data_IF_219996487990
#
_entry.id   IF_219996487990
#
_cell.length_a   1.000
_cell.length_b   1.000
_cell.length_c   1.000
_cell.angle_alpha   90.00
_cell.angle_beta   90.00
_cell.angle_gamma   90.00
#
_symmetry.space_group_name_H-M   'P 1'
#
loop_
_entity.id
_entity.type
_entity.pdbx_description
1 polymer ?
#
# COMPACT_ATOMS: atom_id res chain seq x y z
N UNK A 1 55.65 5.22 8.58
CA UNK A 1 55.28 6.58 7.79
C UNK A 1 55.13 6.59 6.38
N UNK A 2 53.19 6.29 6.09
CA UNK A 2 53.35 6.80 4.88
C UNK A 2 53.18 8.04 4.14
N UNK A 3 53.75 8.23 3.10
CA UNK A 3 54.13 9.68 2.17
C UNK A 3 52.91 9.85 2.27
N UNK A 4 52.54 10.91 2.22
CA UNK A 4 50.85 11.10 1.54
C UNK A 4 51.32 11.80 0.13
N UNK A 5 50.07 10.90 -0.96
CA UNK A 5 50.21 11.00 -2.40
C UNK A 5 49.72 12.43 -2.63
N UNK A 6 49.30 12.95 -1.27
CA UNK A 6 48.72 14.55 -1.55
C UNK A 6 49.91 15.40 -1.52
N UNK A 7 51.15 15.51 -0.84
CA UNK A 7 53.01 15.99 -0.73
C UNK A 7 53.44 15.68 -2.41
N UNK A 8 52.82 14.55 -3.11
CA UNK A 8 53.85 14.44 -4.21
C UNK A 8 53.17 15.38 -5.17
N UNK A 9 51.77 15.51 -5.64
CA UNK A 9 50.65 16.38 -5.92
C UNK A 9 51.22 17.75 -6.24
N UNK A 10 51.17 18.14 -4.92
CA UNK A 10 51.26 20.13 -4.99
C UNK A 10 52.84 20.12 -5.11
N UNK A 11 54.19 19.51 -5.12
CA UNK A 11 55.51 19.80 -5.74
C UNK A 11 55.79 20.49 -7.45
N UNK A 12 55.33 21.72 -7.39
CA UNK A 12 55.28 21.87 -8.91
C UNK A 12 56.77 21.43 -9.45
N UNK A 13 57.36 20.71 -10.53
CA UNK A 13 58.56 20.65 -11.21
C UNK A 13 59.34 21.89 -11.37
N UNK A 14 59.58 22.34 -10.66
CA UNK A 14 60.60 23.75 -11.23
C UNK A 14 61.97 23.05 -10.73
N UNK A 15 62.48 22.14 -10.23
CA UNK A 15 63.44 21.47 -10.35
C UNK A 15 64.12 21.72 -11.65
N UNK A 16 63.58 21.45 -12.45
CA UNK A 16 64.49 21.44 -13.96
C UNK A 16 64.55 22.79 -14.81
N UNK A 17 64.06 23.37 -14.09
CA UNK A 17 64.28 25.44 -14.59
C UNK A 17 65.48 25.36 -13.47
N UNK A 18 65.71 24.85 -12.31
CA UNK A 18 67.05 25.14 -12.01
C UNK A 18 68.48 24.59 -12.17
N UNK A 19 67.66 23.35 -12.81
CA UNK A 19 68.92 22.24 -13.37
C UNK A 19 69.11 23.62 -14.57
N UNK A 20 68.74 23.98 -15.41
CA UNK A 20 68.37 24.42 -16.57
C UNK A 20 69.30 25.98 -16.40
N UNK A 21 68.96 26.79 -15.30
CA UNK A 21 69.91 28.06 -15.02
C UNK A 21 70.92 28.01 -14.50
N UNK A 22 71.36 26.94 -13.58
CA UNK A 22 73.19 26.25 -13.24
C UNK A 22 73.76 26.09 -14.56
N UNK A 23 73.13 25.59 -15.62
CA UNK A 23 73.47 25.09 -16.89
C UNK A 23 74.07 26.33 -17.69
N UNK A 24 73.47 27.41 -17.76
CA UNK A 24 73.25 28.76 -18.24
C UNK A 24 75.00 29.01 -17.48
N UNK A 25 74.73 29.37 -16.44
CA UNK A 25 75.69 29.83 -15.73
C UNK A 25 77.12 29.11 -15.73
N UNK A 26 77.01 27.66 -16.14
CA UNK A 26 78.35 27.15 -16.32
C UNK A 26 78.88 27.32 -17.53
N UNK A 27 77.88 27.55 -19.12
CA UNK A 27 78.59 27.75 -20.10
C UNK A 27 78.90 29.44 -20.01
N UNK A 28 78.32 30.11 -19.22
CA UNK A 28 78.87 32.01 -18.44
C UNK A 28 80.25 31.97 -18.18
N UNK A 29 80.59 30.74 -18.06
CA UNK A 29 82.21 30.83 -16.95
C UNK A 29 82.91 30.24 -18.19
N UNK A 30 82.42 30.17 -19.70
CA UNK A 30 83.79 29.79 -20.45
C UNK A 30 83.94 31.31 -20.91
N UNK A 31 83.06 32.15 -21.13
CA UNK A 31 83.55 33.46 -21.73
C UNK A 31 83.82 34.35 -20.44
N UNK A 32 82.97 34.88 -19.20
CA UNK A 32 83.74 35.34 -17.84
C UNK A 32 83.21 34.83 -17.06
N UNK A 33 84.51 34.28 -15.72
CA UNK A 33 84.00 33.57 -14.32
C UNK A 33 83.33 34.88 -13.64
N UNK A 34 83.72 36.04 -13.91
CA UNK A 34 83.32 37.16 -12.92
C UNK A 34 81.24 36.62 -12.66
N UNK A 35 81.08 36.82 -13.96
CA UNK A 35 79.84 36.48 -14.65
C UNK A 35 79.31 35.63 -13.88
N UNK A 36 79.47 33.98 -14.13
CA UNK A 36 79.77 33.24 -13.84
C UNK A 36 78.86 33.14 -12.29
N UNK A 37 79.96 33.71 -11.48
CA UNK A 37 79.80 33.14 -10.03
C UNK A 37 78.69 34.27 -9.37
N UNK A 38 78.39 35.55 -10.00
CA UNK A 38 77.27 36.45 -10.05
C UNK A 38 75.75 35.53 -10.13
N UNK A 39 76.14 34.87 -11.67
CA UNK A 39 74.73 34.28 -11.67
C UNK A 39 74.38 33.46 -10.62
N UNK A 40 75.29 32.39 -10.47
CA UNK A 40 75.34 31.14 -9.80
C UNK A 40 75.14 31.44 -7.87
N UNK A 41 75.29 33.04 -7.84
CA UNK A 41 74.88 33.10 -6.32
C UNK A 41 73.12 33.79 -6.48
N UNK A 42 72.85 34.33 -7.65
CA UNK A 42 71.15 34.86 -8.01
C UNK A 42 70.31 33.11 -7.87
N UNK A 43 71.33 32.50 -8.76
CA UNK A 43 70.41 31.11 -9.32
C UNK A 43 70.19 30.52 -7.60
N UNK A 44 71.62 30.36 -6.38
CA UNK A 44 70.84 29.81 -5.37
C UNK A 44 70.16 30.94 -4.69
N UNK A 45 70.34 32.07 -4.47
CA UNK A 45 68.84 33.24 -3.74
C UNK A 45 67.62 32.52 -4.01
N UNK A 46 67.43 32.87 -5.08
CA UNK A 46 65.89 32.00 -5.78
C UNK A 46 66.12 30.77 -5.63
N UNK A 47 66.56 30.17 -5.68
CA UNK A 47 66.64 28.41 -5.04
C UNK A 47 65.95 28.47 -3.27
N UNK A 48 66.52 29.23 -2.75
CA UNK A 48 66.41 29.13 -1.23
C UNK A 48 65.12 29.92 -1.30
N UNK A 49 64.59 30.88 -1.66
CA UNK A 49 63.21 31.51 -1.73
C UNK A 49 62.37 30.74 -2.33
N UNK A 50 62.44 30.20 -3.19
CA UNK A 50 61.35 28.99 -4.11
C UNK A 50 61.12 28.03 -2.95
N UNK A 51 62.06 27.80 -2.13
CA UNK A 51 62.52 26.62 -1.04
C UNK A 51 61.21 26.80 0.34
N UNK A 52 61.72 27.85 0.56
CA UNK A 52 61.07 28.90 1.83
C UNK A 52 59.67 28.85 1.43
N UNK A 53 59.40 29.41 0.21
CA UNK A 53 57.69 30.61 -0.38
C UNK A 53 57.08 28.79 -0.59
N UNK A 54 57.93 27.76 -0.95
CA UNK A 54 56.79 26.45 -1.45
C UNK A 54 56.60 25.93 0.26
N UNK A 55 57.59 25.58 0.97
CA UNK A 55 57.23 25.53 2.67
C UNK A 55 55.91 26.00 3.18
N UNK A 56 55.98 27.22 3.26
CA UNK A 56 55.00 27.87 3.69
C UNK A 56 53.58 27.74 3.17
N UNK A 57 53.82 27.61 1.54
CA UNK A 57 52.12 27.15 0.86
C UNK A 57 51.94 25.86 1.04
N UNK A 58 52.39 24.91 1.27
CA UNK A 58 52.38 23.31 1.33
C UNK A 58 51.47 23.57 2.97
N UNK A 59 52.48 24.38 4.09
CA UNK A 59 51.82 24.54 5.49
C UNK A 59 50.24 24.98 5.32
N UNK A 60 49.97 26.21 4.62
CA UNK A 60 48.85 26.96 4.23
C UNK A 60 47.59 25.77 3.88
N UNK A 61 48.58 25.30 2.62
CA UNK A 61 47.29 24.18 2.49
C UNK A 61 47.15 23.10 2.68
N UNK A 62 47.51 22.13 3.54
CA UNK A 62 47.76 21.39 4.78
C UNK A 62 46.42 22.27 5.82
N UNK A 63 46.97 23.03 6.33
CA UNK A 63 46.36 23.90 7.50
C UNK A 63 44.51 23.79 6.76
N UNK A 64 44.47 24.31 5.80
CA UNK A 64 43.10 24.82 4.95
C UNK A 64 42.75 23.38 5.15
N UNK A 65 42.98 22.16 4.23
CA UNK A 65 42.00 21.30 4.36
C UNK A 65 42.11 20.42 5.62
N UNK A 66 42.94 20.29 6.72
CA UNK A 66 42.57 20.16 8.41
C UNK A 66 41.44 20.55 8.65
N UNK A 67 41.39 22.28 8.35
CA UNK A 67 40.49 22.91 8.87
C UNK A 67 39.24 22.74 8.03
N UNK A 68 39.09 22.52 6.91
CA UNK A 68 37.65 22.01 5.75
C UNK A 68 37.30 20.61 6.59
N UNK A 69 37.56 19.81 7.13
CA UNK A 69 37.58 18.45 7.17
C UNK A 69 37.12 18.29 8.52
N UNK A 70 37.99 18.96 9.59
CA UNK A 70 37.23 19.25 10.70
C UNK A 70 35.92 19.66 10.89
N UNK A 71 35.47 20.93 10.49
CA UNK A 71 34.70 21.43 10.26
C UNK A 71 33.63 20.69 9.75
N UNK A 72 33.22 19.65 8.86
CA UNK A 72 32.86 18.99 7.75
C UNK A 72 32.57 17.93 9.37
N UNK A 73 33.27 17.27 9.49
CA UNK A 73 32.88 16.30 10.69
C UNK A 73 32.70 17.11 11.58
N UNK A 74 32.17 17.96 12.20
CA UNK A 74 31.82 18.54 13.42
C UNK A 74 30.64 19.03 12.98
N UNK A 75 30.64 19.59 11.73
CA UNK A 75 28.78 19.74 11.29
C UNK A 75 27.63 18.67 11.25
N UNK A 76 28.80 17.32 10.29
CA UNK A 76 28.22 15.97 10.62
C UNK A 76 27.61 15.81 11.73
N UNK A 77 28.37 15.27 12.95
CA UNK A 77 28.26 14.79 14.04
C UNK A 77 27.19 16.07 14.66
N UNK A 78 27.35 17.21 14.71
CA UNK A 78 26.15 18.01 15.24
C UNK A 78 24.93 17.94 14.56
N UNK A 79 25.00 17.94 13.30
CA UNK A 79 23.68 17.97 12.50
C UNK A 79 22.99 16.31 13.24
N UNK A 80 23.86 15.13 13.36
CA UNK A 80 23.43 13.68 13.64
C UNK A 80 23.03 14.16 15.06
N UNK A 81 23.57 14.25 16.23
CA UNK A 81 23.19 14.54 17.37
C UNK A 81 22.14 15.15 17.68
N UNK A 82 21.73 16.63 16.92
CA UNK A 82 20.84 17.41 17.36
C UNK A 82 19.24 17.86 15.95
N UNK A 83 19.85 15.87 15.50
CA UNK A 83 18.63 16.08 14.73
C UNK A 83 16.87 16.48 14.74
N UNK A 84 15.98 16.73 14.51
CA UNK A 84 15.00 16.97 14.81
C UNK A 84 14.32 15.51 14.67
N UNK A 85 14.63 14.56 14.18
CA UNK A 85 13.99 13.12 14.03
C UNK A 85 14.70 12.20 15.47
N UNK A 86 14.20 11.46 15.50
CA UNK A 86 14.68 10.03 16.44
C UNK A 86 15.23 9.34 15.24
N UNK A 87 17.11 9.02 15.49
CA UNK A 87 17.88 8.56 14.75
C UNK A 87 18.64 7.38 15.67
N UNK A 88 18.58 6.33 14.21
CA UNK A 88 19.51 5.26 15.13
C UNK A 88 20.31 4.30 14.27
N UNK A 89 21.40 3.97 14.76
CA UNK A 89 22.60 3.52 13.58
C UNK A 89 22.85 1.82 14.75
N UNK A 90 22.44 0.90 13.48
CA UNK A 90 22.54 -0.04 14.25
C UNK A 90 23.12 -1.41 12.86
N UNK A 91 23.70 -2.22 13.41
CA UNK A 91 24.10 -3.76 12.27
C UNK A 91 22.73 -4.63 12.12
N UNK A 92 22.84 -4.51 10.75
CA UNK A 92 21.60 -5.30 10.38
C UNK A 92 21.39 -6.83 10.09
N UNK A 93 22.52 -7.01 10.54
CA UNK A 93 22.87 -9.11 10.77
C UNK A 93 22.46 -9.41 12.11
N UNK A 94 22.80 -8.55 12.93
CA UNK A 94 22.43 -8.96 14.36
C UNK A 94 21.47 -8.05 15.18
N UNK A 95 20.74 -6.76 14.42
CA UNK A 95 20.20 -5.66 15.42
C UNK A 95 20.64 -5.16 16.47
N UNK A 96 22.10 -5.13 16.50
CA UNK A 96 23.11 -4.19 17.12
C UNK A 96 22.91 -3.14 17.28
N UNK A 97 22.34 -1.75 17.78
CA UNK A 97 22.66 -0.56 17.95
C UNK A 97 24.29 -0.51 18.60
N UNK A 98 24.58 0.82 17.61
CA UNK A 98 25.94 0.93 17.53
C UNK A 98 25.91 2.59 18.31
N UNK A 99 24.77 3.56 17.75
CA UNK A 99 24.34 4.79 18.12
C UNK A 99 23.04 5.21 18.13
N UNK A 100 22.69 5.91 18.90
CA UNK A 100 21.19 6.82 18.77
C UNK A 100 21.04 8.27 19.46
N UNK A 101 19.98 8.84 18.79
CA UNK A 101 20.32 10.37 18.71
C UNK A 101 19.42 10.43 20.26
N UNK A 102 19.84 11.71 21.13
CA UNK A 102 18.69 11.72 22.43
C UNK A 102 17.62 11.85 22.31
N UNK A 103 16.91 11.72 20.95
CA UNK A 103 15.55 11.95 20.39
C UNK A 103 14.55 10.57 20.55
N UNK A 104 15.96 9.53 19.81
CA UNK A 104 15.25 8.21 20.06
C UNK A 104 15.73 7.45 21.46
N UNK A 105 16.34 8.01 21.91
CA UNK A 105 16.44 7.51 23.60
C UNK A 105 15.38 7.49 24.47
N UNK A 106 14.43 9.06 24.27
CA UNK A 106 13.43 9.81 24.67
C UNK A 106 12.13 8.93 24.42
N UNK A 107 12.45 8.52 22.96
CA UNK A 107 11.42 7.75 22.18
C UNK A 107 11.09 6.61 23.09
N UNK A 108 12.11 5.41 23.31
CA UNK A 108 12.17 4.04 24.03
C UNK A 108 12.07 4.15 25.72
N UNK A 109 12.21 5.68 25.65
CA UNK A 109 11.99 5.40 27.09
C UNK A 109 13.26 4.81 28.03
N UNK A 110 14.37 4.93 27.42
CA UNK A 110 16.01 4.56 27.88
C UNK A 110 16.62 6.04 28.44
N UNK A 111 16.87 5.71 29.70
CA UNK A 111 17.36 6.78 30.11
C UNK A 111 19.01 6.75 29.60
N UNK A 112 19.89 5.61 29.18
CA UNK A 112 21.07 5.39 29.09
C UNK A 112 21.54 4.80 27.28
N UNK A 113 22.51 4.96 27.33
CA UNK A 113 22.68 4.58 26.07
C UNK A 113 22.10 3.46 25.40
N UNK A 114 21.90 2.95 24.31
CA UNK A 114 21.13 1.57 24.07
C UNK A 114 22.60 0.99 22.98
N UNK A 115 23.74 1.22 23.02
CA UNK A 115 24.96 0.83 22.69
C UNK A 115 25.29 -0.91 23.30
N UNK A 116 25.44 -1.68 22.36
CA UNK A 116 25.42 -3.06 22.04
C UNK A 116 23.89 -3.95 22.87
N UNK A 117 22.99 -3.13 22.81
CA UNK A 117 21.26 -3.44 22.71
C UNK A 117 21.08 -4.10 21.62
N UNK A 118 20.07 -5.09 21.27
CA UNK A 118 19.42 -5.11 19.91
C UNK A 118 18.47 -4.24 19.76
N UNK A 119 18.13 -3.21 18.64
CA UNK A 119 16.98 -2.54 18.42
C UNK A 119 15.75 -3.29 18.83
N UNK A 120 15.32 -4.35 18.23
CA UNK A 120 13.99 -5.03 18.17
C UNK A 120 13.88 -5.58 19.95
N UNK A 121 14.50 -5.20 21.15
CA UNK A 121 14.28 -5.22 22.29
C UNK A 121 13.77 -3.90 23.05
N UNK A 122 14.56 -2.65 22.27
CA UNK A 122 13.90 -1.14 22.46
C UNK A 122 12.66 -1.03 21.50
N UNK A 123 12.27 -1.60 20.51
CA UNK A 123 11.02 -1.72 19.93
C UNK A 123 10.68 -3.17 19.28
N UNK A 124 9.74 -3.68 19.91
CA UNK A 124 9.60 -4.98 19.06
C UNK A 124 9.10 -5.73 17.92
N UNK A 125 8.10 -4.60 17.57
CA UNK A 125 7.48 -4.36 16.59
C UNK A 125 8.46 -3.91 15.00
N UNK A 126 9.45 -3.57 15.44
CA UNK A 126 10.03 -3.63 14.24
C UNK A 126 11.12 -4.27 13.81
N UNK A 127 11.04 -4.38 12.36
CA UNK A 127 11.91 -5.56 11.78
C UNK A 127 13.01 -4.94 10.83
N UNK A 128 14.50 -4.73 10.36
CA UNK A 128 15.18 -4.53 9.55
C UNK A 128 15.05 -5.13 8.14
N UNK A 129 14.49 -6.67 7.89
CA UNK A 129 14.27 -6.90 6.66
C UNK A 129 14.66 -5.81 5.05
N UNK A 130 13.63 -5.23 5.63
CA UNK A 130 12.80 -4.42 4.58
C UNK A 130 14.50 -3.52 3.59
N UNK A 131 15.63 -3.26 4.78
CA UNK A 131 16.23 -2.40 4.52
C UNK A 131 17.70 -3.56 3.91
N UNK A 132 17.54 -4.75 4.19
CA UNK A 132 18.48 -5.41 3.16
C UNK A 132 17.76 -6.13 1.95
N UNK A 133 16.30 -5.85 1.74
CA UNK A 133 15.60 -5.75 0.33
C UNK A 133 16.00 -4.50 -0.48
N UNK A 134 16.50 -3.61 0.27
CA UNK A 134 17.19 -2.55 -0.65
C UNK A 134 16.03 -1.42 -0.15
N UNK A 135 14.93 -1.73 0.56
CA UNK A 135 13.66 -0.48 0.51
C UNK A 135 14.00 0.47 1.14
N UNK A 136 14.48 1.66 1.29
CA UNK A 136 13.91 2.93 1.97
C UNK A 136 12.99 3.23 3.09
N UNK A 137 11.99 2.35 3.09
CA UNK A 137 10.63 3.17 3.80
C UNK A 137 10.34 1.29 4.60
N UNK A 138 9.87 1.73 5.46
CA UNK A 138 9.49 0.57 6.01
C UNK A 138 7.96 0.51 5.50
N UNK A 139 7.72 -1.20 5.27
CA UNK A 139 6.36 -0.82 4.89
C UNK A 139 5.25 -0.84 5.47
N UNK A 140 5.57 -1.22 6.84
CA UNK A 140 4.54 -1.10 8.25
C UNK A 140 4.81 -0.13 9.23
N UNK A 141 3.68 0.60 9.75
CA UNK A 141 3.79 1.70 10.36
C UNK A 141 4.08 0.72 12.00
N UNK A 142 5.50 0.98 12.73
CA UNK A 142 5.94 0.43 13.48
C UNK A 142 5.42 1.42 15.24
N UNK A 143 5.15 0.82 16.15
CA UNK A 143 4.00 0.79 16.84
C UNK A 143 5.22 0.80 18.47
N UNK A 144 5.02 1.83 18.99
CA UNK A 144 5.80 1.80 20.39
C UNK A 144 5.11 2.45 21.24
N UNK A 145 4.31 1.72 22.40
CA UNK A 145 3.42 1.78 23.07
C UNK A 145 1.97 2.74 22.40
N UNK A 146 1.78 4.19 22.75
CA UNK A 146 0.23 3.95 22.32
C UNK A 146 0.94 5.27 20.90
N UNK A 147 1.95 5.19 20.28
CA UNK A 147 2.48 6.33 19.45
C UNK A 147 2.81 4.83 18.33
N UNK A 148 2.51 5.74 16.83
CA UNK A 148 2.79 4.98 15.65
C UNK A 148 4.10 5.93 14.93
N UNK A 149 4.95 5.02 14.01
CA UNK A 149 5.73 5.65 13.36
C UNK A 149 5.98 5.03 12.10
N UNK A 150 6.18 6.11 10.85
CA UNK A 150 7.07 5.68 9.58
C UNK A 150 7.73 5.27 10.12
N UNK A 151 9.04 4.68 9.57
CA UNK A 151 10.33 4.51 9.77
C UNK A 151 11.07 3.91 8.48
N UNK A 152 11.89 5.59 7.78
CA UNK A 152 12.89 5.42 6.84
C UNK A 152 14.08 5.01 7.33
N UNK A 153 14.74 4.59 5.97
CA UNK A 153 16.16 4.20 6.41
C UNK A 153 17.03 3.96 5.13
N UNK A 154 18.22 3.54 5.26
CA UNK A 154 19.54 2.92 4.23
C UNK A 154 20.39 2.17 5.35
N UNK A 155 20.83 1.53 3.98
CA UNK A 155 22.52 0.77 4.63
C UNK A 155 23.69 1.67 3.84
N UNK A 156 24.62 1.45 4.71
CA UNK A 156 25.67 1.80 4.51
C UNK A 156 26.45 1.20 4.40
N UNK A 157 27.81 1.08 3.61
CA UNK A 157 28.56 -0.17 3.35
C UNK A 157 29.97 0.22 4.19
N UNK A 158 30.42 -0.73 5.11
CA UNK A 158 31.53 -0.55 6.35
C UNK A 158 32.84 -1.49 5.41
N UNK A 159 34.11 -0.88 5.58
CA UNK A 159 34.84 -1.73 5.58
C UNK A 159 35.54 -1.23 7.41
N UNK A 160 35.17 -2.21 7.97
CA UNK A 160 35.82 -2.90 9.07
C UNK A 160 36.89 -3.59 9.40
N UNK A 161 37.79 -3.47 10.19
CA UNK A 161 39.10 -4.26 10.34
C UNK A 161 38.57 -6.17 10.29
N UNK A 162 37.64 -6.63 10.31
CA UNK A 162 37.36 -7.80 10.23
C UNK A 162 36.70 -8.16 8.97
N UNK A 163 36.16 -7.29 8.00
CA UNK A 163 35.28 -7.54 6.50
C UNK A 163 34.43 -6.62 6.39
N UNK A 164 33.88 -6.73 4.87
CA UNK A 164 33.03 -5.81 4.68
C UNK A 164 31.47 -6.26 5.43
N UNK A 165 31.01 -4.79 6.44
CA UNK A 165 30.07 -4.90 7.19
C UNK A 165 28.65 -3.83 6.84
N UNK A 166 27.61 -4.25 6.55
CA UNK A 166 26.67 -2.95 6.93
C UNK A 166 26.37 -2.26 8.28
N UNK A 167 26.19 -1.26 8.02
CA UNK A 167 25.06 0.03 9.06
C UNK A 167 24.08 0.20 8.09
N UNK A 168 23.32 0.38 9.03
CA UNK A 168 21.44 0.48 9.02
C UNK A 168 21.41 1.82 9.44
N UNK A 169 20.92 3.27 9.18
CA UNK A 169 20.65 4.31 9.49
C UNK A 169 19.55 4.21 9.27
N UNK A 170 18.41 4.65 10.50
CA UNK A 170 16.98 4.32 10.33
C UNK A 170 16.63 6.64 11.30
N UNK A 171 15.49 6.62 10.50
CA UNK A 171 14.72 7.81 10.97
C UNK A 171 13.54 7.88 11.20
N UNK A 172 12.82 8.31 12.48
CA UNK A 172 11.25 8.10 12.85
C UNK A 172 11.12 9.13 12.91
N UNK A 173 9.39 8.87 11.92
CA UNK A 173 8.41 10.03 11.79
C UNK A 173 7.39 9.75 12.86
N UNK A 174 7.08 10.44 13.70
CA UNK A 174 5.77 10.46 14.64
C UNK A 174 4.37 10.66 13.89
N UNK A 175 3.63 9.76 13.60
CA UNK A 175 2.31 10.16 12.67
C UNK A 175 1.22 9.51 13.81
N UNK A 176 1.52 9.58 14.58
CA UNK A 176 0.37 9.19 15.87
C UNK A 176 -1.24 9.93 15.34
N UNK A 177 -1.05 11.10 15.41
CA UNK A 177 -1.90 12.35 15.26
C UNK A 177 -2.84 12.03 13.88
N UNK A 178 -1.79 11.52 13.07
CA UNK A 178 -2.36 11.48 11.38
C UNK A 178 -2.82 10.10 11.14
N UNK A 179 -2.47 8.91 11.77
CA UNK A 179 -2.76 7.69 11.98
C UNK A 179 -4.35 7.64 12.65
N UNK A 180 -3.95 8.24 14.33
CA UNK A 180 -5.51 8.03 14.99
C UNK A 180 -6.56 8.88 14.00
N UNK A 181 -6.15 10.38 13.20
CA UNK A 181 -7.93 10.65 12.50
C UNK A 181 -8.22 10.13 10.96
N UNK A 182 -7.19 9.17 10.86
CA UNK A 182 -7.00 8.48 9.87
C UNK A 182 -7.90 7.42 10.07
N UNK A 183 -7.71 6.44 11.43
CA UNK A 183 -8.29 5.19 11.77
C UNK A 183 -9.69 5.89 12.15
N UNK A 184 -9.90 7.11 12.78
CA UNK A 184 -11.33 7.86 13.03
C UNK A 184 -12.29 7.65 11.76
N UNK A 185 -11.71 8.81 10.36
CA UNK A 185 -12.16 8.89 9.19
C UNK A 185 -12.39 7.98 8.90
N UNK A 186 -11.93 6.55 8.93
CA UNK A 186 -12.48 5.04 8.53
C UNK A 186 -13.68 4.53 9.31
N UNK A 187 -13.02 4.58 10.45
CA UNK A 187 -14.35 3.93 11.30
C UNK A 187 -15.70 4.58 11.51
N UNK A 188 -15.76 5.82 11.12
CA UNK A 188 -16.77 6.97 11.27
C UNK A 188 -17.49 7.09 10.08
N UNK A 189 -17.06 6.70 8.78
CA UNK A 189 -17.53 6.44 7.58
C UNK A 189 -18.77 5.78 7.37
N UNK A 190 -19.96 6.77 6.92
CA UNK A 190 -21.08 5.88 6.62
C UNK A 190 -21.30 4.91 5.83
N UNK A 191 -22.83 4.20 6.62
CA UNK A 191 -22.40 3.11 5.63
C UNK A 191 -24.31 3.23 6.06
N UNK A 192 -24.83 2.48 4.65
CA UNK A 192 -26.17 2.67 4.76
C UNK A 192 -27.13 1.53 4.58
N UNK A 193 -27.93 1.12 5.35
CA UNK A 193 -28.68 -0.66 5.14
C UNK A 193 -29.92 0.21 4.95
N UNK A 194 -30.89 -0.79 3.69
CA UNK A 194 -31.67 -0.84 3.78
C UNK A 194 -32.33 -1.99 4.08
N UNK A 195 -33.22 -2.60 4.88
CA UNK A 195 -33.79 -3.48 5.08
C UNK A 195 -35.23 -3.60 4.66
N UNK A 196 -35.83 -5.01 4.16
CA UNK A 196 -36.99 -5.03 3.31
C UNK A 196 -37.37 -6.13 3.80
N UNK A 197 -38.61 -6.31 4.30
CA UNK A 197 -39.55 -7.71 5.16
C UNK A 197 -39.89 -8.20 3.57
N UNK A 198 -39.72 -9.23 3.15
CA UNK A 198 -39.61 -10.04 1.57
C UNK A 198 -41.26 -10.07 1.60
N UNK A 199 -41.78 -10.79 2.42
CA UNK A 199 -43.00 -11.54 2.32
C UNK A 199 -43.79 -10.84 3.32
N UNK A 200 -43.72 -9.56 3.14
CA UNK A 200 -44.85 -8.36 3.90
C UNK A 200 -46.49 -8.75 3.59
N UNK A 201 -46.66 -8.72 2.49
CA UNK A 201 -47.99 -8.73 1.90
C UNK A 201 -48.67 -10.19 2.29
N UNK A 202 -47.67 -11.43 2.42
CA UNK A 202 -48.62 -12.58 2.40
C UNK A 202 -48.49 -12.57 4.01
N UNK A 203 -47.75 -12.11 4.55
CA UNK A 203 -47.50 -12.31 6.39
C UNK A 203 -49.15 -11.39 6.65
N UNK A 204 -49.39 -10.71 6.18
CA UNK A 204 -50.44 -10.00 6.45
C UNK A 204 -52.07 -10.03 5.85
N UNK A 205 -51.79 -11.00 4.84
CA UNK A 205 -52.63 -11.79 4.44
C UNK A 205 -53.42 -12.54 5.09
N UNK A 206 -55.49 -12.05 5.13
CA UNK A 206 -56.46 -12.63 5.95
C UNK A 206 -56.26 -12.45 7.76
N UNK A 207 -55.10 -11.73 8.16
CA UNK A 207 -55.15 -11.21 9.62
C UNK A 207 -56.04 -10.54 9.54
N UNK A 208 -56.33 -10.17 10.92
CA UNK A 208 -56.95 -9.43 11.38
C UNK A 208 -56.36 -7.72 12.00
N UNK A 209 -56.97 -6.55 12.02
CA UNK A 209 -56.11 -5.86 12.33
C UNK A 209 -55.68 -5.79 13.46
N UNK A 210 -55.78 -6.16 14.64
CA UNK A 210 -55.37 -6.32 15.79
C UNK A 210 -53.90 -7.34 15.34
N UNK A 211 -54.40 -8.08 14.93
CA UNK A 211 -52.78 -9.33 14.57
C UNK A 211 -52.13 -9.14 13.76
N UNK A 212 -52.30 -8.06 12.74
CA UNK A 212 -51.26 -7.10 11.70
C UNK A 212 -50.78 -5.85 12.82
N UNK A 213 -51.14 -5.34 13.21
CA UNK A 213 -50.57 -4.40 14.07
C UNK A 213 -49.57 -4.98 14.78
N UNK A 214 -49.85 -6.38 15.86
CA UNK A 214 -49.11 -7.12 16.49
C UNK A 214 -47.75 -7.41 15.95
N UNK A 215 -47.77 -8.05 14.79
CA UNK A 215 -47.02 -8.30 13.74
C UNK A 215 -45.91 -7.18 13.62
N UNK A 216 -46.72 -6.03 13.30
CA UNK A 216 -45.98 -4.89 12.75
C UNK A 216 -45.04 -4.79 13.95
N UNK A 217 -45.87 -4.40 15.00
CA UNK A 217 -45.12 -3.75 16.60
C UNK A 217 -43.55 -4.90 16.79
N UNK A 218 -44.23 -6.03 16.53
CA UNK A 218 -42.85 -7.61 16.56
C UNK A 218 -41.86 -7.21 15.83
N UNK A 219 -41.88 -6.62 14.34
CA UNK A 219 -40.75 -6.81 13.74
C UNK A 219 -40.46 -5.58 14.17
N UNK A 220 -40.92 -4.18 14.04
CA UNK A 220 -40.49 -2.82 14.81
C UNK A 220 -39.78 -3.11 15.93
N UNK A 221 -39.58 -3.67 16.61
CA UNK A 221 -39.20 -3.53 18.10
C UNK A 221 -38.16 -4.48 18.10
N UNK A 222 -37.97 -5.74 16.91
CA UNK A 222 -36.73 -6.62 16.86
C UNK A 222 -35.71 -5.67 16.14
N UNK A 223 -36.07 -5.09 15.04
CA UNK A 223 -35.40 -4.22 14.16
C UNK A 223 -33.93 -3.22 14.82
N UNK A 224 -35.35 -2.56 15.80
CA UNK A 224 -35.20 -1.35 16.41
C UNK A 224 -33.91 -1.78 17.85
N UNK A 225 -34.06 -2.77 18.15
CA UNK A 225 -33.44 -3.74 19.48
C UNK A 225 -31.87 -4.13 18.93
N UNK A 226 -32.06 -4.50 17.24
CA UNK A 226 -30.99 -4.76 16.88
C UNK A 226 -30.14 -3.70 15.99
N UNK A 227 -30.63 -2.81 15.82
CA UNK A 227 -29.71 -1.43 15.63
C UNK A 227 -29.43 -0.72 16.38
N UNK A 228 -29.48 -0.56 17.33
CA UNK A 228 -29.47 0.32 18.48
C UNK A 228 -28.21 0.54 18.96
N UNK A 229 -27.22 -0.72 19.09
CA UNK A 229 -26.06 -0.28 19.54
C UNK A 229 -25.19 0.60 18.79
N UNK A 230 -25.90 0.48 17.09
CA UNK A 230 -24.79 1.47 16.46
C UNK A 230 -25.08 2.90 16.49
N UNK A 231 -26.54 3.65 17.48
CA UNK A 231 -26.77 4.43 17.60
C UNK A 231 -26.66 5.29 15.94
N UNK A 232 -27.06 4.61 15.45
CA UNK A 232 -27.16 5.17 13.92
C UNK A 232 -28.82 5.69 13.88
N UNK A 233 -29.21 6.83 12.22
CA UNK A 233 -30.11 6.99 12.26
C UNK A 233 -31.19 5.56 11.34
N UNK A 234 -32.13 5.42 12.54
CA UNK A 234 -33.07 4.28 11.71
C UNK A 234 -34.11 4.46 11.99
N UNK A 235 -34.91 4.33 10.59
CA UNK A 235 -36.53 4.91 9.99
C UNK A 235 -37.10 3.78 9.20
N UNK A 236 -38.38 3.86 9.22
CA UNK A 236 -39.17 3.15 8.23
C UNK A 236 -39.95 4.34 7.38
N UNK A 237 -39.18 4.15 6.10
CA UNK A 237 -39.91 4.74 4.70
C UNK A 237 -41.00 4.40 4.06
N UNK A 238 -41.16 3.27 4.34
CA UNK A 238 -42.02 2.35 3.61
C UNK A 238 -43.21 1.39 3.96
N UNK A 239 -43.75 0.72 3.59
CA UNK A 239 -44.60 0.22 4.70
C UNK A 239 -44.06 -1.65 4.81
N UNK A 240 -43.45 -1.74 4.24
CA UNK A 240 -42.11 -3.43 4.30
C UNK A 240 -40.54 -2.93 4.65
N UNK A 241 -39.85 -1.65 4.31
CA UNK A 241 -39.25 -1.28 4.25
C UNK A 241 -38.65 -0.14 4.96
N UNK A 242 -36.95 -0.14 5.72
CA UNK A 242 -36.40 0.70 6.61
C UNK A 242 -35.19 1.15 6.32
N UNK A 243 -34.71 2.25 6.33
CA UNK A 243 -33.50 2.82 5.89
C UNK A 243 -32.64 2.91 7.10
N UNK A 244 -31.54 2.33 7.41
CA UNK A 244 -30.24 2.49 8.66
C UNK A 244 -29.12 3.07 8.12
N UNK A 245 -28.94 4.28 8.63
CA UNK A 245 -27.59 4.67 8.44
C UNK A 245 -26.64 4.70 9.59
N UNK A 246 -25.42 4.40 9.45
CA UNK A 246 -24.73 4.11 10.63
C UNK A 246 -23.47 4.49 10.21
N UNK A 247 -22.44 3.91 11.38
CA UNK A 247 -21.18 4.08 11.17
C UNK A 247 -20.36 3.14 11.26
N UNK A 248 -19.43 3.02 10.19
CA UNK A 248 -18.94 1.66 9.55
C UNK A 248 -18.31 0.66 10.85
N UNK A 249 -17.60 1.46 11.85
CA UNK A 249 -16.92 0.56 12.97
C UNK A 249 -18.07 -0.45 13.85
N UNK A 250 -19.29 0.13 13.35
CA UNK A 250 -20.50 -1.03 14.05
C UNK A 250 -20.22 -2.23 12.86
N UNK A 251 -20.47 -2.22 11.31
CA UNK A 251 -20.46 -3.11 10.42
C UNK A 251 -19.88 -4.37 10.78
N UNK A 252 -18.73 -4.54 11.22
CA UNK A 252 -18.13 -5.81 11.69
C UNK A 252 -18.61 -6.09 12.71
N UNK A 253 -18.62 -5.69 13.39
CA UNK A 253 -20.08 -6.57 14.73
C UNK A 253 -21.23 -7.40 13.88
N UNK A 254 -22.14 -6.63 13.18
CA UNK A 254 -23.02 -7.11 12.10
C UNK A 254 -22.54 -8.45 11.47
N UNK A 255 -21.18 -8.19 11.12
CA UNK A 255 -20.91 -9.33 9.71
C UNK A 255 -20.43 -10.67 11.09
N UNK A 256 -19.55 -9.78 12.28
CA UNK A 256 -19.19 -11.26 13.31
C UNK A 256 -20.29 -11.90 13.45
N UNK A 257 -21.32 -11.46 13.76
CA UNK A 257 -22.83 -11.49 14.49
C UNK A 257 -23.60 -12.17 13.49
N UNK A 258 -23.21 -12.27 11.99
CA UNK A 258 -23.91 -13.24 10.83
C UNK A 258 -25.02 -13.00 10.69
N UNK A 259 -25.81 -10.82 10.86
CA UNK A 259 -26.52 -10.50 11.06
C UNK A 259 -27.77 -11.86 11.27
N UNK A 260 -27.49 -11.65 12.67
CA UNK A 260 -28.22 -12.51 13.91
C UNK A 260 -29.73 -11.75 13.51
N UNK A 261 -30.10 -10.95 13.23
CA UNK A 261 -31.44 -10.16 12.83
C UNK A 261 -32.31 -10.99 11.94
N UNK A 262 -31.99 -11.66 11.09
CA UNK A 262 -32.70 -12.22 10.22
C UNK A 262 -33.35 -13.65 10.99
N UNK A 263 -32.67 -14.36 12.18
CA UNK A 263 -33.13 -15.83 12.81
C UNK A 263 -33.94 -14.82 13.77
N UNK A 264 -33.91 -13.71 13.99
CA UNK A 264 -34.89 -13.00 15.53
C UNK A 264 -36.34 -12.73 14.47
N UNK A 265 -36.15 -12.12 13.07
CA UNK A 265 -37.21 -11.76 12.84
C UNK A 265 -38.12 -12.91 12.13
N UNK A 266 -37.77 -13.89 11.99
CA UNK A 266 -38.35 -15.38 11.72
C UNK A 266 -39.23 -15.42 12.65
N UNK A 267 -38.82 -15.29 14.22
CA UNK A 267 -39.98 -15.78 15.37
C UNK A 267 -41.09 -14.49 15.00
N UNK A 268 -41.56 -13.60 14.32
CA UNK A 268 -42.73 -13.46 13.75
C UNK A 268 -43.27 -14.17 13.32
N UNK A 269 -44.53 -14.98 13.33
CA UNK A 269 -45.37 -15.60 12.67
C UNK A 269 -46.77 -15.45 12.85
N UNK A 270 -47.46 -15.54 11.05
CA UNK A 270 -48.67 -15.28 11.44
C UNK A 270 -49.84 -15.79 11.41
N UNK A 271 -51.28 -15.77 11.98
CA UNK A 271 -51.94 -16.32 12.50
C UNK A 271 -52.15 -18.26 11.75
N UNK A 272 -51.78 -17.65 10.51
CA UNK A 272 -51.91 -18.91 9.15
C UNK A 272 -50.55 -19.60 8.98
N UNK A 273 -49.55 -19.34 10.28
CA UNK A 273 -47.93 -20.28 10.28
C UNK A 273 -47.00 -19.72 9.17
N UNK A 274 -47.07 -18.23 8.94
CA UNK A 274 -46.26 -17.42 7.62
C UNK A 274 -45.45 -17.16 8.68
N UNK A 275 -43.84 -17.39 8.60
CA UNK A 275 -42.59 -16.46 9.14
C UNK A 275 -42.10 -15.83 8.28
N UNK A 276 -42.16 -14.51 9.11
CA UNK A 276 -41.85 -12.97 8.65
C UNK A 276 -39.86 -13.34 7.88
N UNK A 277 -40.07 -12.95 7.06
CA UNK A 277 -38.42 -12.91 6.15
C UNK A 277 -37.57 -11.53 5.76
N UNK A 278 -36.48 -10.97 6.44
CA UNK A 278 -35.88 -10.08 5.93
C UNK A 278 -34.84 -10.13 4.78
N UNK A 279 -34.76 -9.58 4.31
CA UNK A 279 -33.72 -9.03 3.15
C UNK A 279 -33.01 -7.54 3.70
N UNK A 280 -31.28 -7.76 3.75
CA UNK A 280 -31.40 -6.64 4.26
C UNK A 280 -29.69 -6.16 2.60
N UNK A 281 -30.02 -5.15 2.66
CA UNK A 281 -28.82 -4.88 1.58
C UNK A 281 -28.12 -3.82 2.09
N UNK A 282 -26.93 -3.77 1.71
CA UNK A 282 -25.83 -2.55 3.04
C UNK A 282 -24.85 -1.85 1.96
N UNK A 283 -24.92 -0.52 1.44
CA UNK A 283 -23.90 0.14 1.07
C UNK A 283 -22.57 0.44 1.63
N UNK A 284 -21.49 0.63 1.44
CA UNK A 284 -20.30 1.23 2.34
C UNK A 284 -19.17 1.40 0.94
N UNK A 285 -18.07 2.15 1.56
CA UNK A 285 -17.57 2.56 0.88
C UNK A 285 -17.38 3.62 -0.51
N UNK A 286 -18.39 4.40 -1.05
CA UNK A 286 -18.75 5.00 -1.63
C UNK A 286 -18.17 6.50 -1.27
N UNK A 287 -18.37 7.75 -2.39
CA UNK A 287 -17.60 8.76 -2.71
C UNK A 287 -19.30 9.62 -2.20
N UNK A 288 -20.19 9.55 -1.62
CA UNK A 288 -21.65 9.98 -1.38
C UNK A 288 -22.51 9.22 -0.60
N UNK A 289 -23.46 9.70 -0.06
CA UNK A 289 -24.62 8.96 0.31
C UNK A 289 -25.42 8.77 -0.54
N UNK A 290 -25.75 9.22 -1.45
CA UNK A 290 -26.76 9.29 -2.71
C UNK A 290 -25.97 7.79 -3.58
N UNK A 291 -24.66 7.37 -3.64
CA UNK A 291 -24.33 6.42 -4.20
C UNK A 291 -23.87 5.17 -2.67
N UNK A 292 -24.09 5.41 -0.99
CA UNK A 292 -24.14 4.51 -0.57
C UNK A 292 -25.77 3.87 -0.61
N UNK A 293 -26.55 4.74 -0.83
CA UNK A 293 -28.24 4.34 -1.01
C UNK A 293 -28.02 3.63 -1.92
N UNK A 294 -27.51 3.91 -3.06
CA UNK A 294 -27.79 3.05 -4.28
C UNK A 294 -27.10 1.46 -4.13
N UNK A 295 -26.20 1.72 -4.06
CA UNK A 295 -25.43 0.28 -3.64
C UNK A 295 -26.18 -0.71 -2.61
N UNK A 296 -26.97 -0.08 -1.46
CA UNK A 296 -27.54 -0.45 -0.38
C UNK A 296 -28.69 -1.17 -1.17
N UNK A 297 -29.43 -0.31 -2.14
CA UNK A 297 -30.45 -0.65 -3.17
C UNK A 297 -30.51 -1.57 -3.65
N UNK A 298 -29.36 -1.91 -4.16
CA UNK A 298 -28.77 -3.05 -5.59
C UNK A 298 -28.57 -4.27 -5.13
N UNK A 299 -28.21 -3.63 -3.64
CA UNK A 299 -27.78 -5.00 -2.67
C UNK A 299 -29.15 -5.86 -1.87
N UNK A 300 -30.22 -5.05 -1.92
CA UNK A 300 -31.88 -5.29 -1.24
C UNK A 300 -32.19 -6.26 -2.72
N UNK A 301 -32.10 -5.75 -4.27
CA UNK A 301 -32.36 -6.56 -5.13
C UNK A 301 -32.04 -8.10 -5.33
N UNK A 302 -30.11 -7.86 -4.97
CA UNK A 302 -29.44 -9.04 -5.20
C UNK A 302 -30.14 -9.93 -4.41
N UNK A 303 -30.64 -9.61 -2.76
CA UNK A 303 -30.80 -10.48 -1.63
C UNK A 303 -31.96 -11.30 -2.33
N UNK A 304 -33.16 -10.32 -2.79
CA UNK A 304 -34.35 -10.66 -3.41
C UNK A 304 -34.14 -11.65 -4.64
N UNK A 305 -33.66 -10.94 -5.31
CA UNK A 305 -33.58 -11.93 -6.72
C UNK A 305 -32.92 -13.60 -6.35
N UNK A 306 -31.99 -13.83 -5.18
CA UNK A 306 -31.38 -14.72 -4.64
C UNK A 306 -32.43 -15.74 -4.11
N UNK A 307 -33.52 -15.22 -3.67
CA UNK A 307 -34.54 -15.75 -2.20
C UNK A 307 -34.81 -15.51 -1.41
N UNK A 308 -34.58 -14.05 -1.28
CA UNK A 308 -34.40 -13.02 -0.10
C UNK A 308 -33.83 -14.13 1.43
N UNK A 309 -34.53 -13.08 2.26
CA UNK A 309 -33.85 -14.08 3.83
C UNK A 309 -32.31 -13.81 3.83
N UNK A 310 -31.96 -12.91 3.61
CA UNK A 310 -30.11 -12.88 3.45
C UNK A 310 -29.65 -11.69 3.75
N UNK A 311 -28.29 -11.06 3.79
CA UNK A 311 -27.45 -9.93 3.57
C UNK A 311 -26.88 -9.88 2.59
N UNK A 312 -27.04 -8.59 1.65
CA UNK A 312 -25.57 -8.54 0.81
C UNK A 312 -25.23 -7.04 1.04
N UNK A 313 -23.66 -7.42 1.44
CA UNK A 313 -22.80 -5.70 1.47
C UNK A 313 -22.30 -5.64 0.37
N UNK A 314 -22.75 -4.33 -0.36
CA UNK A 314 -21.56 -3.82 -1.25
C UNK A 314 -20.97 -2.92 -1.35
N UNK A 315 -19.54 -2.79 -1.71
CA UNK A 315 -18.48 -1.70 -1.37
C UNK A 315 -18.23 -1.11 -3.03
N UNK A 316 -17.38 -0.37 -2.80
CA UNK A 316 -16.94 0.03 -4.73
C UNK A 316 -16.77 -0.94 -5.50
N UNK A 317 -16.18 -2.31 -4.94
CA UNK A 317 -15.43 -3.68 -5.67
C UNK A 317 -16.04 -5.07 -5.71
N UNK A 318 -16.67 -5.28 -4.96
CA UNK A 318 -17.57 -6.19 -4.61
C UNK A 318 -18.61 -6.42 -3.47
N UNK A 319 -19.08 -7.86 -3.90
CA UNK A 319 -20.34 -7.82 -3.41
C UNK A 319 -20.18 -9.04 -1.86
N UNK A 320 -20.45 -9.43 -0.65
CA UNK A 320 -20.50 -10.14 0.11
C UNK A 320 -21.31 -10.53 0.56
N UNK A 321 -21.77 -11.84 0.69
CA UNK A 321 -23.40 -12.14 0.89
C UNK A 321 -23.29 -13.22 2.23
N UNK A 322 -24.20 -12.92 3.04
CA UNK A 322 -24.21 -13.46 4.46
C UNK A 322 -26.12 -13.76 4.61
N UNK A 323 -26.36 -15.18 5.60
CA UNK A 323 -27.11 -15.94 5.34
C UNK A 323 -27.16 -16.47 4.30
N UNK A 324 -28.82 -16.97 4.16
CA UNK A 324 -29.46 -17.57 2.98
C UNK A 324 -29.34 -19.26 3.02
N UNK A 325 -30.92 -19.64 3.87
CA UNK A 325 -31.09 -20.97 3.58
C UNK A 325 -31.15 -21.53 2.27
N UNK A 326 -30.10 -22.11 1.44
CA UNK A 326 -30.96 -22.43 0.26
C UNK A 326 -32.21 -23.80 0.24
N UNK A 327 -33.24 -23.03 -0.01
CA UNK A 327 -34.47 -23.70 -0.24
C UNK A 327 -34.52 -23.21 -1.57
N UNK A 328 -33.92 -24.60 -2.78
CA UNK A 328 -34.12 -24.40 -4.40
C UNK A 328 -35.63 -24.44 -4.66
N UNK A 329 -36.64 -23.09 -4.92
CA UNK A 329 -37.66 -22.93 -5.20
C UNK A 329 -36.78 -22.48 -6.61
N UNK A 330 -36.46 -23.03 -8.11
CA UNK A 330 -36.57 -22.05 -9.00
C UNK A 330 -37.81 -21.42 -9.42
N UNK A 331 -37.55 -20.45 -9.07
CA UNK A 331 -38.69 -19.48 -9.98
C UNK A 331 -37.23 -18.30 -10.99
N UNK A 332 -37.14 -19.68 -11.97
CA UNK A 332 -36.14 -18.21 -12.11
C UNK A 332 -37.00 -17.14 -13.43
N UNK A 333 -37.14 -16.22 -12.43
CA UNK A 333 -37.85 -14.69 -13.33
C UNK A 333 -36.85 -14.08 -14.11
N UNK A 334 -37.23 -13.99 -14.94
CA UNK A 334 -36.59 -12.65 -16.27
C UNK A 334 -36.22 -11.37 -15.43
N UNK A 335 -36.29 -11.17 -13.87
CA UNK A 335 -36.00 -10.05 -13.12
C UNK A 335 -34.58 -10.56 -12.36
N UNK A 336 -34.72 -11.75 -11.91
CA UNK A 336 -33.50 -12.41 -11.49
C UNK A 336 -32.42 -12.03 -12.26
N UNK A 337 -32.64 -12.85 -13.32
CA UNK A 337 -31.29 -12.44 -14.49
C UNK A 337 -31.25 -11.06 -14.91
N UNK A 338 -31.73 -10.23 -14.95
CA UNK A 338 -31.86 -8.60 -15.12
C UNK A 338 -30.74 -7.92 -13.64
N UNK A 339 -31.35 -8.45 -12.74
CA UNK A 339 -30.65 -7.42 -11.53
C UNK A 339 -29.14 -8.45 -11.08
N UNK A 340 -28.77 -9.76 -11.89
CA UNK A 340 -27.65 -10.49 -12.10
C UNK A 340 -26.47 -9.72 -13.18
N UNK A 341 -27.25 -9.60 -14.08
CA UNK A 341 -26.61 -8.79 -15.48
C UNK A 341 -26.08 -7.17 -14.61
N UNK A 342 -27.21 -6.50 -14.20
CA UNK A 342 -26.94 -5.24 -13.69
C UNK A 342 -25.34 -5.11 -12.60
N UNK A 343 -25.75 -5.66 -12.36
CA UNK A 343 -24.52 -6.06 -10.77
C UNK A 343 -23.51 -6.60 -11.70
N UNK A 344 -23.33 -7.90 -12.40
CA UNK A 344 -21.57 -7.89 -13.10
C UNK A 344 -21.48 -6.60 -13.70
N UNK A 345 -22.26 -5.80 -14.69
CA UNK A 345 -21.90 -4.67 -15.60
C UNK A 345 -21.47 -3.29 -14.65
N UNK A 346 -22.03 -3.62 -13.37
CA UNK A 346 -21.43 -1.86 -12.42
C UNK A 346 -19.80 -2.45 -11.98
N UNK A 347 -19.80 -3.70 -11.70
CA UNK A 347 -18.09 -4.33 -12.04
C UNK A 347 -17.38 -4.63 -12.56
N UNK A 348 -18.03 -4.60 -13.65
CA UNK A 348 -17.18 -4.46 -15.06
C UNK A 348 -16.71 -3.30 -15.22
N UNK A 349 -17.90 -2.34 -14.76
CA UNK A 349 -17.64 -1.15 -15.73
C UNK A 349 -16.01 0.18 -14.53
N UNK A 350 -16.61 -0.86 -13.17
CA UNK A 350 -15.65 0.03 -12.26
C UNK A 350 -14.13 -0.76 -12.33
N UNK A 351 -13.98 -2.22 -12.91
CA UNK A 351 -12.48 -2.60 -13.22
C UNK A 351 -11.87 -2.02 -13.53
N UNK A 352 -10.52 -2.04 -13.72
CA UNK A 352 -9.45 -1.69 -14.44
C UNK A 352 -8.88 -2.73 -15.31
N UNK A 353 -9.58 -4.07 -15.59
CA UNK A 353 -9.99 -4.62 -16.50
C UNK A 353 -10.40 -6.04 -16.50
N UNK A 354 -11.09 -6.54 -16.86
CA UNK A 354 -11.91 -8.05 -17.02
C UNK A 354 -11.11 -9.47 -17.26
N UNK A 355 -10.73 -10.18 -16.99
CA UNK A 355 -10.36 -11.47 -17.38
C UNK A 355 -11.86 -12.52 -16.95
N UNK A 356 -11.80 -13.19 -18.03
CA UNK A 356 -12.87 -14.45 -18.11
C UNK A 356 -12.70 -15.59 -18.69
N UNK A 357 -12.60 -16.76 -17.73
CA UNK A 357 -12.07 -17.61 -17.25
C UNK A 357 -13.01 -18.80 -17.40
N UNK A 358 -12.63 -20.09 -17.55
CA UNK A 358 -13.30 -21.44 -17.78
C UNK A 358 -13.00 -22.03 -17.00
N UNK A 359 -13.41 -23.68 -17.07
CA UNK A 359 -13.12 -24.68 -16.43
C UNK A 359 -11.60 -24.79 -17.30
N UNK A 360 -10.94 -26.25 -16.75
CA UNK A 360 -9.42 -26.62 -16.87
C UNK A 360 -9.74 -27.12 -18.95
N UNK A 361 -10.92 -27.89 -19.34
CA UNK A 361 -10.77 -28.22 -20.34
C UNK A 361 -12.22 -27.86 -20.79
N UNK A 362 -12.48 -26.30 -21.35
CA UNK A 362 -13.16 -25.75 -21.87
C UNK A 362 -14.28 -26.61 -22.49
N UNK A 363 -15.47 -26.50 -22.85
CA UNK A 363 -16.20 -27.20 -24.21
C UNK A 363 -17.03 -25.72 -24.72
N UNK A 364 -17.92 -25.87 -25.44
CA UNK A 364 -18.22 -24.74 -26.87
C UNK A 364 -18.91 -23.81 -25.63
N UNK A 365 -19.64 -24.75 -24.65
CA UNK A 365 -20.86 -23.67 -23.96
C UNK A 365 -20.12 -22.64 -22.85
N UNK A 366 -19.04 -23.09 -21.93
CA UNK A 366 -17.92 -22.68 -21.60
C UNK A 366 -17.33 -21.74 -22.77
N UNK A 367 -16.96 -21.53 -23.77
CA UNK A 367 -16.03 -20.51 -24.97
C UNK A 367 -17.46 -19.48 -24.76
N UNK A 368 -18.99 -19.59 -25.28
CA UNK A 368 -19.96 -19.07 -25.54
C UNK A 368 -20.47 -18.29 -24.69
N UNK A 369 -20.20 -18.99 -23.26
CA UNK A 369 -20.58 -17.97 -22.09
C UNK A 369 -19.51 -17.03 -21.74
N UNK A 370 -18.21 -17.18 -22.22
CA UNK A 370 -16.92 -16.19 -22.38
C UNK A 370 -16.90 -15.52 -23.34
N UNK A 371 -17.48 -15.58 -24.42
CA UNK A 371 -17.86 -14.64 -25.40
C UNK A 371 -18.93 -13.94 -25.24
N UNK A 372 -19.89 -13.94 -24.49
CA UNK A 372 -21.30 -12.87 -23.58
C UNK A 372 -20.47 -12.22 -23.03
N UNK A 373 -19.98 -12.72 -21.91
CA UNK A 373 -19.21 -11.68 -21.36
C UNK A 373 -18.52 -10.94 -21.26
N UNK A 374 -17.71 -11.57 -22.31
CA UNK A 374 -16.92 -9.98 -23.27
C UNK A 374 -17.36 -9.25 -23.83
N UNK A 375 -18.39 -9.55 -24.69
CA UNK A 375 -19.52 -8.48 -25.44
C UNK A 375 -20.15 -7.48 -24.03
N UNK A 376 -20.22 -7.80 -22.86
CA UNK A 376 -20.96 -7.40 -21.92
C UNK A 376 -20.17 -6.53 -21.57
N UNK A 377 -18.55 -6.52 -21.47
CA UNK A 377 -18.18 -5.75 -20.89
C UNK A 377 -17.72 -4.98 -21.60
N UNK A 378 -17.20 -4.88 -22.98
CA UNK A 378 -17.21 -3.98 -24.14
C UNK A 378 -18.11 -3.17 -23.90
N UNK A 379 -19.27 -3.67 -23.91
CA UNK A 379 -20.77 -2.76 -24.02
C UNK A 379 -20.79 -1.63 -22.67
N UNK A 380 -19.54 -1.81 -21.80
CA UNK A 380 -19.94 -1.41 -20.63
C UNK A 380 -18.22 -0.50 -20.77
N UNK A 381 -17.59 -0.33 -21.69
CA UNK A 381 -16.17 0.35 -21.64
C UNK A 381 -14.90 -0.47 -20.83
N UNK A 382 -15.09 -1.77 -20.79
CA UNK A 382 -14.40 -2.50 -19.58
C UNK A 382 -13.12 -2.79 -20.86
N UNK A 383 -11.95 -2.84 -20.64
CA UNK A 383 -10.90 -3.79 -21.52
C UNK A 383 -10.85 -4.82 -20.37
N UNK A 384 -11.06 -5.99 -21.41
CA UNK A 384 -11.84 -7.08 -21.84
C UNK A 384 -10.68 -8.13 -22.41
N UNK A 385 -10.22 -9.69 -21.51
CA UNK A 385 -9.80 -10.58 -22.20
C UNK A 385 -10.03 -12.06 -21.36
N UNK A 386 -10.18 -13.10 -22.59
CA UNK A 386 -10.62 -14.54 -22.07
C UNK A 386 -9.38 -15.60 -21.64
N UNK A 387 -8.54 -15.59 -21.01
CA UNK A 387 -7.95 -16.63 -20.36
C UNK A 387 -8.30 -17.66 -21.45
N UNK A 388 -7.06 -18.33 -22.57
CA UNK A 388 -7.23 -19.36 -22.97
C UNK A 388 -6.08 -20.16 -22.56
N UNK A 389 -6.33 -21.62 -22.31
CA UNK A 389 -5.38 -22.61 -21.73
C UNK A 389 -4.46 -23.16 -23.14
N UNK A 390 -3.37 -23.21 -22.56
CA UNK A 390 -2.17 -23.79 -23.64
C UNK A 390 -2.72 -25.67 -24.03
N UNK A 391 -3.17 -25.91 -25.49
CA UNK A 391 -3.53 -27.36 -25.40
C UNK A 391 -4.78 -27.35 -26.09
N UNK A 392 -4.83 -28.75 -27.04
CA UNK A 392 -5.46 -28.81 -27.77
C UNK A 392 -7.08 -29.71 -26.82
N UNK A 393 -8.34 -28.86 -27.02
CA UNK A 393 -9.25 -28.83 -26.12
C UNK A 393 -10.46 -28.79 -27.32
N UNK A 394 -11.51 -29.39 -26.93
CA UNK A 394 -12.80 -29.53 -27.35
C UNK A 394 -13.30 -28.14 -28.46
N UNK A 395 -13.22 -27.23 -27.61
CA UNK A 395 -13.51 -25.61 -27.92
C UNK A 395 -12.50 -24.84 -28.56
N UNK A 396 -10.88 -25.70 -28.75
CA UNK A 396 -10.01 -25.00 -29.56
C UNK A 396 -10.13 -24.48 -31.53
N UNK A 397 -11.12 -24.95 -31.81
CA UNK A 397 -11.63 -24.60 -33.06
C UNK A 397 -12.43 -23.33 -33.22
N UNK A 398 -13.53 -23.69 -31.81
CA UNK A 398 -14.29 -22.00 -31.97
C UNK A 398 -13.41 -20.67 -31.46
N UNK A 399 -12.30 -21.61 -30.60
CA UNK A 399 -11.53 -20.12 -29.67
C UNK A 399 -10.74 -19.60 -31.32
N UNK A 400 -10.30 -20.47 -32.11
CA UNK A 400 -9.57 -19.97 -33.07
C UNK A 400 -10.65 -19.24 -34.36
N UNK A 401 -11.67 -19.64 -34.14
CA UNK A 401 -12.80 -19.26 -35.31
C UNK A 401 -13.32 -17.63 -34.80
N UNK A 402 -13.30 -17.85 -33.30
CA UNK A 402 -13.59 -16.04 -32.60
C UNK A 402 -12.27 -15.11 -32.55
N UNK A 403 -11.39 -15.76 -32.59
CA UNK A 403 -9.93 -14.93 -32.39
C UNK A 403 -9.72 -14.27 -34.21
N UNK A 404 -9.91 -15.24 -35.18
CA UNK A 404 -10.10 -14.50 -36.43
C UNK A 404 -11.19 -13.54 -36.46
N UNK A 405 -12.44 -12.95 -35.82
CA UNK A 405 -13.03 -12.07 -36.30
C UNK A 405 -12.42 -11.03 -35.39
N UNK A 406 -12.29 -10.03 -36.29
CA UNK A 406 -11.94 -8.28 -35.98
C UNK A 406 -12.72 -8.24 -34.57
N UNK A 407 -13.77 -8.26 -33.96
CA UNK A 407 -14.18 -7.76 -33.13
C UNK A 407 -12.93 -8.87 -31.43
N UNK A 408 -12.36 -9.97 -31.66
CA UNK A 408 -12.22 -10.37 -30.68
C UNK A 408 -10.74 -10.32 -31.23
N UNK A 409 -10.08 -9.90 -31.75
CA UNK A 409 -8.44 -9.86 -31.81
C UNK A 409 -8.21 -9.42 -30.75
N UNK A 410 -6.68 -9.92 -30.51
CA UNK A 410 -5.93 -9.64 -29.09
C UNK A 410 -7.28 -9.67 -28.06
N UNK A 411 -8.35 -10.57 -27.99
CA UNK A 411 -9.18 -10.81 -26.78
C UNK A 411 -8.37 -12.16 -26.18
N UNK A 412 -7.80 -12.81 -26.66
CA UNK A 412 -7.74 -14.31 -25.99
C UNK A 412 -6.03 -14.23 -25.32
N UNK A 413 -5.76 -14.33 -24.06
CA UNK A 413 -4.42 -14.26 -23.68
C UNK A 413 -4.21 -15.81 -22.92
N UNK A 414 -2.73 -15.94 -22.79
CA UNK A 414 -1.91 -17.17 -22.01
C UNK A 414 -2.63 -16.88 -20.48
N UNK A 415 -2.35 -18.00 -19.82
CA UNK A 415 -2.72 -17.41 -18.41
C UNK A 415 -1.44 -16.91 -17.65
N UNK A 416 -0.09 -17.22 -18.59
CA UNK A 416 1.08 -16.07 -17.81
C UNK A 416 0.56 -14.76 -18.25
N UNK A 417 0.42 -14.61 -19.26
CA UNK A 417 -0.34 -13.02 -19.92
C UNK A 417 -1.03 -12.42 -19.32
N UNK A 418 -2.14 -13.27 -18.55
CA UNK A 418 -3.36 -12.81 -17.90
C UNK A 418 -2.65 -12.40 -16.29
N UNK A 419 -1.55 -13.39 -15.76
CA UNK A 419 -1.11 -12.97 -14.62
C UNK A 419 -0.21 -11.91 -14.38
N UNK A 420 0.35 -11.24 -15.55
CA UNK A 420 1.43 -10.48 -15.41
C UNK A 420 0.62 -8.73 -15.88
N UNK A 421 -0.72 -8.87 -16.58
CA UNK A 421 -1.05 -7.76 -16.27
C UNK A 421 -2.54 -7.33 -15.46
N UNK A 422 -2.53 -8.68 -14.67
CA UNK A 422 -3.36 -8.47 -13.43
C UNK A 422 -3.32 -7.55 -12.36
N UNK A 423 -4.29 -7.12 -11.47
CA UNK A 423 -3.64 -5.69 -10.66
C UNK A 423 -4.68 -5.89 -9.80
N UNK A 424 -4.50 -5.25 -8.53
CA UNK A 424 -5.64 -5.17 -7.39
C UNK A 424 -7.01 -5.01 -7.98
N UNK A 425 -7.01 -4.03 -9.05
CA UNK A 425 -8.33 -3.55 -9.21
C UNK A 425 -8.97 -4.28 -10.67
N UNK A 426 -8.49 -5.65 -10.67
CA UNK A 426 -8.97 -6.84 -12.03
C UNK A 426 -10.32 -6.93 -11.39
N UNK A 427 -11.28 -7.50 -12.30
CA UNK A 427 -12.30 -8.39 -12.01
C UNK A 427 -12.23 -10.02 -12.90
N UNK A 428 -12.04 -11.02 -12.14
CA UNK A 428 -12.48 -12.58 -12.70
C UNK A 428 -13.36 -12.49 -13.00
N UNK A 429 -13.77 -13.07 -14.10
CA UNK A 429 -15.26 -14.03 -14.10
C UNK A 429 -14.92 -15.25 -14.74
N UNK A 430 -15.19 -15.98 -13.62
CA UNK A 430 -15.32 -17.62 -13.73
C UNK A 430 -16.93 -18.37 -14.56
N UNK A 431 -16.46 -18.73 -15.60
CA UNK A 431 -17.48 -19.23 -16.32
C UNK A 431 -17.36 -20.91 -16.67
N UNK A 432 -18.64 -21.53 -16.60
CA UNK A 432 -18.88 -22.85 -16.63
C UNK A 432 -19.39 -23.37 -18.09
#
# INVERSE_FOLDING_TARGET
MRKNKLTHLLEPSLRLYFVFLLLFAAVSALFSVAVAVIEAAVVAVLYLYFRRSNAQRQKEIIKYIESVTCNMDTATKDTMVNAPLPMVIFRPENDEVIWSNDRFLQLTGEREHLFDTKITAAVPDFSSRWLMEGKTECPTEVRLGERRFLVFGHLVRTEDQGGRGYLATTYWVDVTDFAQVRDIYYSTRPVVGILTVDNYEELMKGATDSARSAMRSGIDERLAQWVAPAQGLFCRYERDRYLFVFEERFLAQFQEGKFSILETVREVVSPSGIQATLSIGVGKDADTLAELFQYAALSVEMALSRGGDQVVVKNKFNFEFYGGRTKELEKRTKVKSRVMANALGELMADASRVFVMGHKYPDMDCIGAAAGVCAMARKKGAPVHIIKEAGQNPASEMSERLGGLGEYKDVFLSQQDAILLADANCLLVVVD
#
